data_IF_363456681680
#
_entry.id   IF_363456681680
#
_cell.length_a   1.000
_cell.length_b   1.000
_cell.length_c   1.000
_cell.angle_alpha   90.00
_cell.angle_beta   90.00
_cell.angle_gamma   90.00
#
_symmetry.space_group_name_H-M   'P 1'
#
loop_
_entity.id
_entity.type
_entity.pdbx_description
1 polymer ?
#
# COMPACT_ATOMS: atom_id res chain seq x y z
N UNK A 1 -7.62 7.62 14.23
CA UNK A 1 -7.40 7.48 12.53
C UNK A 1 -7.46 6.10 12.17
N UNK A 2 -6.60 5.36 12.90
CA UNK A 2 -6.52 3.90 12.33
C UNK A 2 -7.15 2.80 13.80
N UNK A 3 -8.05 2.22 13.73
CA UNK A 3 -8.39 1.49 15.00
C UNK A 3 -9.06 -0.20 14.64
N UNK A 4 -8.00 -1.10 15.49
CA UNK A 4 -8.33 -2.24 15.37
C UNK A 4 -9.27 -2.67 16.01
N UNK A 5 -9.99 -3.03 16.63
CA UNK A 5 -10.86 -4.10 17.56
C UNK A 5 -10.86 -5.49 17.43
N UNK A 6 -10.21 -6.34 18.49
CA UNK A 6 -10.02 -7.79 18.02
C UNK A 6 -10.22 -8.59 17.15
N UNK A 7 -8.89 -7.78 16.28
CA UNK A 7 -9.49 -8.27 15.03
C UNK A 7 -8.31 -9.49 14.49
N UNK A 8 -9.41 -10.66 14.00
CA UNK A 8 -8.69 -11.77 13.42
C UNK A 8 -8.85 -12.18 12.16
N UNK A 9 -7.60 -13.07 11.54
CA UNK A 9 -7.35 -13.65 10.66
C UNK A 9 -7.13 -14.37 10.45
N UNK A 10 -7.82 -15.84 9.72
CA UNK A 10 -7.93 -17.12 9.22
C UNK A 10 -8.13 -17.27 7.61
N UNK A 11 -7.15 -18.15 7.01
CA UNK A 11 -7.27 -18.34 5.66
C UNK A 11 -7.50 -19.86 5.51
N UNK A 12 -8.42 -20.29 4.57
CA UNK A 12 -8.55 -21.89 4.11
C UNK A 12 -8.47 -21.94 3.18
N UNK A 13 -7.35 -23.14 3.33
CA UNK A 13 -6.83 -23.31 2.40
C UNK A 13 -7.33 -24.34 1.06
N UNK A 14 -7.97 -24.18 0.16
CA UNK A 14 -9.18 -25.41 -0.45
C UNK A 14 -8.31 -26.58 -1.31
N UNK A 15 -7.01 -26.31 -1.75
CA UNK A 15 -6.18 -27.20 -2.56
C UNK A 15 -5.65 -28.02 -0.68
N UNK A 16 -5.14 -27.87 0.19
CA UNK A 16 -4.89 -28.76 1.07
C UNK A 16 -5.96 -29.16 2.07
N UNK A 17 -7.04 -30.03 1.64
CA UNK A 17 -7.94 -31.19 2.78
C UNK A 17 -8.65 -29.05 3.35
N UNK A 18 -8.82 -28.62 2.80
CA UNK A 18 -9.60 -27.14 3.87
C UNK A 18 -8.73 -26.90 5.21
N UNK A 19 -7.55 -27.00 4.87
CA UNK A 19 -6.65 -26.74 6.43
C UNK A 19 -6.97 -25.01 6.52
N UNK A 20 -6.80 -24.34 7.65
CA UNK A 20 -7.22 -23.57 8.40
C UNK A 20 -5.82 -22.86 8.77
N UNK A 21 -5.85 -21.71 8.72
CA UNK A 21 -4.17 -21.08 9.15
C UNK A 21 -4.66 -19.96 9.56
N UNK A 22 -4.52 -19.69 11.04
CA UNK A 22 -4.85 -18.67 11.84
C UNK A 22 -3.33 -17.85 11.89
N UNK A 23 -3.21 -16.60 11.08
CA UNK A 23 -2.50 -15.30 11.02
C UNK A 23 -2.82 -14.68 12.13
N UNK A 24 -3.70 -13.98 12.59
CA UNK A 24 -3.86 -13.01 13.73
C UNK A 24 -5.06 -13.62 14.15
N UNK A 25 -4.75 -13.38 15.24
CA UNK A 25 -5.42 -13.64 16.42
C UNK A 25 -5.84 -12.51 17.39
N UNK A 26 -7.09 -12.12 17.86
CA UNK A 26 -7.51 -10.95 18.83
C UNK A 26 -6.08 -9.61 18.31
N UNK A 27 -6.12 -8.72 17.40
CA UNK A 27 -5.13 -7.57 16.95
C UNK A 27 -6.13 -6.64 17.69
N UNK A 28 -5.54 -5.58 18.46
CA UNK A 28 -5.85 -4.20 18.53
C UNK A 28 -4.26 -3.35 18.69
N UNK A 29 -5.21 -2.48 18.12
CA UNK A 29 -4.39 -1.33 17.38
C UNK A 29 -4.96 0.03 17.69
N UNK A 30 -4.37 1.24 18.27
CA UNK A 30 -4.76 2.95 17.57
C UNK A 30 -3.41 3.26 17.15
N UNK A 31 -3.99 3.86 16.51
CA UNK A 31 -3.25 4.93 15.74
C UNK A 31 -3.63 6.11 15.57
N UNK A 32 -3.13 6.94 15.96
CA UNK A 32 -3.36 8.57 16.25
C UNK A 32 -2.89 9.40 14.72
N UNK A 33 -3.64 10.62 14.29
CA UNK A 33 -2.59 11.54 13.69
C UNK A 33 -1.36 11.86 14.22
N UNK A 34 -0.40 11.93 12.97
CA UNK A 34 0.84 12.24 13.65
C UNK A 34 1.96 10.94 14.12
N UNK A 35 0.98 10.18 14.26
CA UNK A 35 1.66 8.88 15.16
C UNK A 35 2.91 7.60 13.93
N UNK A 36 3.62 7.82 14.12
CA UNK A 36 4.59 6.40 13.75
C UNK A 36 4.43 5.41 14.50
N UNK A 37 4.12 4.18 13.54
CA UNK A 37 4.19 3.13 14.31
C UNK A 37 5.03 1.67 13.84
N UNK A 38 5.98 1.36 14.61
CA UNK A 38 6.39 -0.43 13.74
C UNK A 38 6.23 -1.28 14.11
N UNK A 39 5.53 -2.04 13.20
CA UNK A 39 4.92 -3.57 13.08
C UNK A 39 6.48 -4.21 12.94
N UNK A 40 6.72 -4.89 14.66
CA UNK A 40 8.08 -5.81 14.39
C UNK A 40 7.53 -7.04 14.89
N UNK A 41 8.39 -8.36 14.54
CA UNK A 41 7.87 -9.41 14.69
C UNK A 41 8.97 -10.11 13.43
N UNK A 42 8.75 -11.63 13.91
CA UNK A 42 9.74 -12.69 12.72
C UNK A 42 8.91 -12.71 11.43
N UNK A 43 10.07 -12.85 9.97
CA UNK A 43 9.08 -13.09 8.78
C UNK A 43 7.97 -14.37 9.06
N UNK A 44 6.98 -13.83 8.42
CA UNK A 44 5.76 -14.97 8.34
C UNK A 44 4.83 -14.46 9.59
N UNK A 45 5.26 -13.36 10.56
CA UNK A 45 4.29 -12.97 11.64
C UNK A 45 3.30 -12.29 11.22
N UNK A 46 2.89 -12.25 10.06
CA UNK A 46 1.52 -11.56 9.56
C UNK A 46 1.33 -10.05 9.31
N UNK A 47 2.77 -9.49 9.91
CA UNK A 47 2.81 -8.14 9.39
C UNK A 47 2.00 -7.38 8.12
N UNK A 48 2.84 -8.31 7.03
CA UNK A 48 1.64 -7.79 5.37
C UNK A 48 1.10 -8.22 5.52
N UNK A 49 -0.05 -9.01 6.42
CA UNK A 49 -1.21 -9.58 6.11
C UNK A 49 -2.27 -8.39 6.88
N UNK A 50 -1.46 -7.52 8.04
CA UNK A 50 -2.04 -6.92 8.96
C UNK A 50 -2.35 -5.70 8.00
N UNK A 51 -1.15 -5.04 7.36
CA UNK A 51 -1.26 -3.82 6.95
C UNK A 51 -2.28 -4.39 5.21
N UNK A 52 -2.34 -5.23 4.76
CA UNK A 52 -3.12 -5.52 3.33
C UNK A 52 -4.57 -5.63 3.96
N UNK A 53 -4.87 -5.82 5.16
CA UNK A 53 -6.27 -5.95 6.12
C UNK A 53 -6.69 -4.28 6.18
N UNK A 54 -5.46 -3.43 7.01
CA UNK A 54 -5.67 -1.95 6.97
C UNK A 54 -6.10 -1.30 5.62
N UNK A 55 -5.46 -1.54 4.49
CA UNK A 55 -5.46 -1.15 3.08
C UNK A 55 -6.86 -1.76 2.50
N UNK A 56 -7.43 -2.32 3.62
CA UNK A 56 -8.58 -3.27 2.52
C UNK A 56 -8.76 -4.30 1.45
N UNK A 57 -7.36 -5.11 1.62
CA UNK A 57 -7.25 -5.95 0.55
C UNK A 57 -7.40 -7.30 0.73
N UNK A 58 -7.87 -7.47 2.74
CA UNK A 58 -8.43 -8.58 3.11
C UNK A 58 -9.08 -7.97 3.94
N UNK A 59 -10.67 -8.83 3.97
CA UNK A 59 -11.32 -8.47 4.66
C UNK A 59 -11.32 -9.62 6.14
N UNK A 60 -11.11 -8.90 7.67
CA UNK A 60 -11.06 -9.82 8.66
C UNK A 60 -12.33 -10.92 8.57
N UNK A 61 -11.49 -11.93 9.97
CA UNK A 61 -12.38 -12.81 9.88
C UNK A 61 -13.40 -12.86 10.47
N UNK A 62 -13.25 -12.04 11.41
CA UNK A 62 -13.85 -11.65 12.78
C UNK A 62 -13.16 -9.99 13.47
N UNK A 63 -13.87 -9.20 14.20
CA UNK A 63 -13.54 -7.76 14.90
C UNK A 63 -13.76 -6.93 13.99
N UNK A 64 -13.59 -5.26 14.19
CA UNK A 64 -13.17 -4.73 13.01
C UNK A 64 -11.83 -3.67 12.95
N UNK A 65 -12.20 -2.95 11.94
CA UNK A 65 -10.83 -2.25 11.40
C UNK A 65 -11.66 -0.87 10.66
N UNK A 66 -11.20 0.39 11.70
CA UNK A 66 -12.12 1.62 11.17
C UNK A 66 -10.69 2.44 10.70
N UNK A 67 -10.73 2.97 9.64
CA UNK A 67 -9.93 4.08 9.16
C UNK A 67 -11.10 5.25 8.80
N UNK A 68 -10.20 6.24 9.68
CA UNK A 68 -10.98 7.90 9.95
C UNK A 68 -12.32 7.75 9.97
N UNK A 69 -12.68 6.85 10.71
CA UNK A 69 -14.48 6.21 11.45
C UNK A 69 -15.00 5.40 10.04
N UNK A 70 -14.85 5.41 9.14
CA UNK A 70 -14.97 4.09 8.34
C UNK A 70 -14.52 2.38 8.52
N UNK A 71 -15.82 1.76 9.08
CA UNK A 71 -15.32 0.48 9.38
C UNK A 71 -14.88 -0.20 8.22
N UNK A 72 -14.32 -0.41 7.24
CA UNK A 72 -13.46 -1.70 6.40
C UNK A 72 -14.00 -2.81 6.41
N UNK A 73 -14.87 -3.39 7.54
CA UNK A 73 -15.53 -4.68 7.56
C UNK A 73 -16.68 -5.18 6.55
N UNK A 74 -17.56 -3.55 7.22
CA UNK A 74 -18.82 -3.94 6.44
C UNK A 74 -18.93 -3.25 5.62
N UNK A 75 -18.19 -2.00 5.49
CA UNK A 75 -17.92 -0.77 4.11
C UNK A 75 -18.32 -1.79 2.43
N UNK A 76 -19.00 -0.99 1.90
CA UNK A 76 -19.14 -0.91 0.67
C UNK A 76 -18.07 -1.10 -0.09
N UNK A 77 -17.98 -1.59 -1.21
CA UNK A 77 -16.53 -1.87 -2.43
C UNK A 77 -16.30 -0.42 -2.19
N UNK A 78 -16.91 0.57 -3.20
CA UNK A 78 -16.99 1.74 -3.72
C UNK A 78 -16.18 3.00 -2.13
N UNK A 79 -16.69 2.12 -0.74
CA UNK A 79 -16.16 3.20 0.21
C UNK A 79 -14.62 2.78 0.69
N UNK A 80 -14.43 1.41 0.65
CA UNK A 80 -13.03 0.90 0.35
C UNK A 80 -12.18 1.48 -0.95
N UNK A 81 -12.65 1.52 -1.99
CA UNK A 81 -11.77 2.45 -3.22
C UNK A 81 -11.38 4.11 -2.63
N UNK A 82 -12.48 5.11 -1.79
CA UNK A 82 -12.01 6.15 -1.47
C UNK A 82 -11.71 6.17 -0.35
N UNK A 83 -11.47 5.51 0.74
CA UNK A 83 -10.31 4.99 1.69
C UNK A 83 -9.24 5.00 1.05
N UNK A 84 -9.32 4.30 0.47
CA UNK A 84 -7.43 4.02 -0.33
C UNK A 84 -7.32 5.54 -1.08
N UNK A 85 -8.22 5.28 -1.96
CA UNK A 85 -7.61 7.15 -2.98
C UNK A 85 -7.43 8.08 -2.34
N UNK A 86 -7.91 8.10 -0.97
CA UNK A 86 -7.92 9.83 -0.58
C UNK A 86 -7.13 9.77 1.20
N UNK A 87 -7.56 8.68 1.94
CA UNK A 87 -6.77 8.32 3.35
C UNK A 87 -6.09 7.29 3.67
N UNK A 88 -5.76 6.34 2.70
CA UNK A 88 -4.42 5.35 2.89
C UNK A 88 -3.21 5.38 1.43
N UNK A 89 -2.30 5.54 1.51
CA UNK A 89 -1.35 5.30 0.88
C UNK A 89 -0.71 4.11 1.38
N UNK A 90 0.02 3.07 0.46
CA UNK A 90 0.26 1.94 0.58
C UNK A 90 1.83 1.99 -0.01
N UNK A 91 2.92 1.61 0.21
CA UNK A 91 4.05 0.87 -0.17
C UNK A 91 4.23 -0.44 -0.06
N UNK A 92 4.09 -1.49 -1.08
CA UNK A 92 4.22 -2.63 -0.71
C UNK A 92 5.29 -2.99 -0.96
N UNK A 93 5.89 -4.02 -1.05
CA UNK A 93 7.08 -4.87 -0.84
C UNK A 93 7.69 -5.34 -2.58
N UNK A 94 6.52 -5.59 -3.48
CA UNK A 94 6.99 -5.61 -4.42
C UNK A 94 5.69 -4.39 -5.31
N UNK A 95 6.52 -3.99 -6.50
CA UNK A 95 5.87 -2.95 -6.95
C UNK A 95 4.54 -3.71 -7.94
N UNK A 96 3.65 -3.32 -8.21
CA UNK A 96 2.05 -4.32 -8.64
C UNK A 96 1.63 -2.89 -9.67
N UNK A 97 1.90 -3.24 -10.90
CA UNK A 97 1.23 -2.09 -12.21
C UNK A 97 0.71 -2.97 -13.03
N UNK A 98 0.08 -2.26 -13.75
CA UNK A 98 -0.57 -2.59 -14.99
C UNK A 98 0.40 -2.66 -16.55
N UNK A 99 0.77 -3.43 -17.11
CA UNK A 99 1.92 -4.08 -17.80
C UNK A 99 1.53 -2.52 -19.25
N UNK A 100 2.68 -2.33 -19.74
CA UNK A 100 2.58 -1.08 -20.46
C UNK A 100 2.47 -0.08 -20.60
N UNK A 101 2.06 0.38 -18.91
CA UNK A 101 2.12 1.77 -18.54
C UNK A 101 3.25 2.41 -18.35
N UNK A 102 3.41 3.61 -19.19
CA UNK A 102 4.82 4.62 -18.40
C UNK A 102 4.97 4.72 -16.62
N UNK A 103 5.94 4.39 -16.78
CA UNK A 103 6.60 5.41 -15.08
C UNK A 103 5.66 6.05 -14.76
N UNK A 104 6.07 7.22 -15.51
CA UNK A 104 5.48 8.50 -15.45
C UNK A 104 4.04 8.58 -15.05
N UNK A 105 3.19 7.92 -15.58
CA UNK A 105 1.80 7.73 -15.29
C UNK A 105 1.52 7.12 -14.43
N UNK A 106 2.55 5.85 -13.75
CA UNK A 106 2.31 4.88 -12.61
C UNK A 106 2.72 6.01 -11.91
N UNK A 107 3.15 6.37 -11.50
CA UNK A 107 3.41 7.53 -10.36
C UNK A 107 2.49 8.43 -10.42
N UNK A 108 2.51 9.22 -11.51
CA UNK A 108 0.98 10.29 -11.37
C UNK A 108 -0.18 9.45 -11.00
N UNK A 109 -0.54 8.15 -10.91
CA UNK A 109 -1.87 7.92 -10.81
C UNK A 109 -2.49 8.04 -9.69
N UNK A 110 -2.20 8.39 -8.46
CA UNK A 110 -2.71 8.43 -7.03
C UNK A 110 -3.15 10.02 -7.33
N UNK A 111 -2.95 10.78 -7.97
CA UNK A 111 -3.23 11.96 -8.14
C UNK A 111 -4.33 12.65 -9.14
N UNK A 112 -4.08 11.69 -10.34
CA UNK A 112 -5.13 11.34 -11.50
C UNK A 112 -6.57 10.44 -10.81
N UNK A 113 -6.22 10.11 -10.34
CA UNK A 113 -7.64 9.16 -9.43
C UNK A 113 -8.49 9.93 -8.18
N UNK A 114 -7.63 10.90 -7.75
CA UNK A 114 -8.93 11.80 -7.25
C UNK A 114 -8.78 13.28 -7.76
N UNK A 115 -8.86 13.09 -9.28
CA UNK A 115 -8.91 14.38 -10.06
C UNK A 115 -8.55 15.19 -10.22
N UNK A 116 -7.08 15.51 -9.94
CA UNK A 116 -6.33 16.57 -10.31
C UNK A 116 -5.70 16.49 -11.78
N UNK A 117 -5.42 17.66 -12.33
CA UNK A 117 -5.30 18.37 -13.40
C UNK A 117 -3.68 17.09 -13.88
N UNK A 118 -3.89 16.87 -15.46
CA UNK A 118 -3.25 15.52 -15.78
C UNK A 118 -1.74 16.42 -15.40
N UNK A 119 -1.54 18.11 -16.33
CA UNK A 119 -0.38 18.42 -16.03
C UNK A 119 0.27 18.66 -15.00
N UNK A 120 -0.20 19.02 -13.83
CA UNK A 120 0.09 19.13 -12.79
C UNK A 120 0.77 17.73 -11.91
N UNK A 121 -0.32 16.56 -12.35
CA UNK A 121 -0.29 15.38 -11.39
C UNK A 121 1.54 14.64 -12.33
N UNK A 122 1.62 14.76 -13.65
CA UNK A 122 2.82 14.41 -14.01
C UNK A 122 3.65 15.25 -13.73
N UNK A 123 3.82 16.38 -13.05
CA UNK A 123 4.81 17.48 -12.82
C UNK A 123 5.38 16.99 -11.33
N UNK A 124 4.61 16.94 -10.41
CA UNK A 124 4.56 16.17 -9.40
C UNK A 124 5.61 15.11 -9.40
N UNK A 125 5.31 13.96 -10.18
CA UNK A 125 5.49 12.57 -10.34
C UNK A 125 7.10 12.50 -10.87
N UNK A 126 7.31 13.86 -12.08
CA UNK A 126 8.51 13.63 -11.97
C UNK A 126 9.69 14.33 -11.56
N UNK A 127 9.12 15.65 -10.27
CA UNK A 127 9.75 15.57 -8.69
C UNK A 127 10.20 14.79 -8.69
N UNK A 128 9.14 13.60 -8.05
CA UNK A 128 9.56 12.34 -7.41
C UNK A 128 10.59 11.79 -7.75
N UNK A 129 10.27 10.91 -9.13
CA UNK A 129 11.37 10.50 -10.29
C UNK A 129 12.74 11.07 -9.87
N UNK A 130 12.68 12.14 -10.20
CA UNK A 130 14.40 13.04 -9.93
C UNK A 130 15.16 12.54 -8.87
N UNK A 131 14.14 13.01 -8.15
CA UNK A 131 14.73 12.61 -6.26
C UNK A 131 14.83 11.30 -6.04
N UNK A 132 13.81 10.40 -6.36
CA UNK A 132 14.57 9.25 -6.24
C UNK A 132 15.89 8.40 -7.34
N UNK A 133 16.52 9.21 -8.41
CA UNK A 133 17.19 9.04 -8.92
C UNK A 133 16.93 8.37 -10.07
N UNK A 134 15.62 7.74 -10.34
CA UNK A 134 14.88 6.79 -11.91
C UNK A 134 15.26 8.32 -12.87
N UNK A 135 16.58 7.09 -13.73
CA UNK A 135 16.63 8.05 -15.32
C UNK A 135 15.59 8.57 -16.07
N UNK A 136 15.48 9.43 -16.26
CA UNK A 136 14.79 10.35 -17.51
C UNK A 136 14.24 9.27 -19.28
N UNK A 137 15.26 8.54 -19.27
CA UNK A 137 15.20 7.30 -20.31
C UNK A 137 14.28 6.43 -19.97
N UNK A 138 14.15 6.13 -18.67
CA UNK A 138 13.17 5.27 -18.03
C UNK A 138 11.57 5.91 -17.49
N UNK A 139 11.46 7.11 -18.14
CA UNK A 139 9.84 7.28 -17.55
C UNK A 139 9.01 7.06 -18.62
N UNK A 140 9.07 6.98 -19.44
CA UNK A 140 8.16 6.73 -20.93
C UNK A 140 8.35 4.69 -20.78
N UNK A 141 8.90 4.36 -20.41
CA UNK A 141 9.10 2.44 -20.09
C UNK A 141 7.84 2.09 -19.50
N UNK A 142 7.57 1.35 -19.24
CA UNK A 142 7.05 0.44 -18.33
C UNK A 142 7.82 -0.16 -16.91
N UNK A 143 7.20 0.17 -16.12
CA UNK A 143 8.55 -0.30 -14.60
C UNK A 143 8.74 -1.61 -14.86
N UNK A 144 7.47 -2.77 -15.37
CA UNK A 144 7.92 -3.55 -15.33
C UNK A 144 8.95 -4.97 -15.96
N UNK A 145 9.92 -3.75 -16.57
CA UNK A 145 11.51 -4.30 -16.98
C UNK A 145 12.58 -3.91 -15.93
N UNK A 146 12.50 -2.84 -15.37
CA UNK A 146 13.29 -2.52 -14.79
C UNK A 146 13.78 -3.72 -13.40
N UNK A 147 15.28 -3.26 -12.71
CA UNK A 147 15.59 -3.91 -11.35
C UNK A 147 14.61 -3.70 -10.81
N UNK A 148 14.85 -4.49 -9.51
CA UNK A 148 14.37 -4.51 -8.44
C UNK A 148 14.51 -3.69 -7.49
N UNK A 149 15.54 -2.75 -7.92
CA UNK A 149 15.76 -1.51 -7.04
C UNK A 149 15.12 -0.05 -7.50
N UNK A 150 15.21 0.23 -9.23
CA UNK A 150 14.36 0.43 -9.78
C UNK A 150 12.66 0.42 -9.21
N UNK A 151 11.91 -0.61 -9.68
CA UNK A 151 10.89 -1.04 -9.66
C UNK A 151 10.44 0.04 -8.07
N UNK A 152 11.14 -0.70 -6.81
CA UNK A 152 11.14 -0.50 -5.72
C UNK A 152 11.10 1.04 -5.16
N UNK A 153 12.06 2.38 -6.29
CA UNK A 153 11.77 3.69 -5.83
C UNK A 153 10.73 3.74 -6.73
N UNK A 154 10.25 3.72 -7.61
CA UNK A 154 9.13 4.18 -8.54
C UNK A 154 7.95 3.39 -7.52
N UNK A 155 8.23 2.95 -7.05
CA UNK A 155 7.20 2.18 -5.59
C UNK A 155 6.89 3.29 -4.62
N UNK A 156 7.86 3.84 -4.14
CA UNK A 156 8.23 4.95 -3.48
C UNK A 156 7.83 5.99 -3.98
N UNK A 157 7.87 6.32 -4.93
CA UNK A 157 7.65 7.37 -5.85
C UNK A 157 6.30 7.50 -6.06
N UNK A 158 5.36 6.81 -6.22
CA UNK A 158 3.90 6.39 -6.16
C UNK A 158 3.48 6.58 -4.71
N UNK A 159 3.64 5.62 -3.53
CA UNK A 159 3.40 6.10 -2.65
C UNK A 159 3.45 7.57 -1.82
N UNK A 160 4.23 8.37 -2.55
CA UNK A 160 4.57 9.47 -1.70
C UNK A 160 4.40 10.65 -2.76
N UNK A 161 3.78 10.08 -3.72
CA UNK A 161 3.05 11.46 -5.01
C UNK A 161 1.91 12.47 -4.27
N UNK A 162 0.98 11.84 -2.99
CA UNK A 162 0.05 12.64 -2.23
C UNK A 162 0.23 12.34 -1.20
N UNK A 163 0.38 13.71 -0.37
CA UNK A 163 -0.25 13.41 0.85
C UNK A 163 -1.12 12.93 1.40
N UNK A 164 -0.50 11.49 1.31
CA UNK A 164 -1.90 11.06 2.07
C UNK A 164 -2.38 10.57 3.55
N UNK A 165 -3.65 10.90 4.39
CA UNK A 165 -3.71 11.21 5.63
C UNK A 165 -2.64 10.20 6.68
N UNK A 166 -2.42 8.87 6.20
CA UNK A 166 -1.92 8.06 6.18
C UNK A 166 -1.15 6.74 5.40
N UNK A 167 0.34 6.61 5.43
CA UNK A 167 0.39 6.05 4.76
C UNK A 167 1.39 4.54 5.79
N UNK A 168 1.02 3.43 4.44
CA UNK A 168 1.31 2.26 4.87
C UNK A 168 2.81 1.84 4.28
N UNK A 169 3.78 1.12 4.81
CA UNK A 169 4.85 0.86 4.44
C UNK A 169 5.26 -0.37 4.69
N UNK A 170 5.61 -1.35 3.81
CA UNK A 170 5.89 -2.62 3.65
C UNK A 170 7.02 -3.22 3.22
N UNK A 171 8.12 -3.44 4.40
CA UNK A 171 9.39 -3.47 3.90
C UNK A 171 9.78 -2.92 2.44
N UNK A 172 9.53 -1.42 2.87
CA UNK A 172 9.94 -0.44 1.41
C UNK A 172 11.04 -0.51 1.03
N UNK A 173 12.17 -0.63 1.87
CA UNK A 173 13.32 -1.09 1.68
C UNK A 173 14.39 -2.16 1.10
N UNK A 174 13.57 -2.93 0.99
CA UNK A 174 13.90 -4.91 1.08
C UNK A 174 14.83 -4.74 -0.29
N UNK A 175 14.45 -4.59 -1.36
CA UNK A 175 15.03 -4.52 -2.61
C UNK A 175 15.77 -3.14 -2.88
N UNK A 176 16.48 -2.19 -1.87
CA UNK A 176 17.51 -1.43 -2.30
C UNK A 176 18.80 -2.03 -1.93
N UNK A 177 19.97 -1.20 -2.58
CA UNK A 177 21.24 -1.89 -1.89
C UNK A 177 21.68 -1.35 -0.77
N UNK A 178 22.67 -1.75 -0.01
CA UNK A 178 22.82 -0.70 1.45
C UNK A 178 23.64 -0.39 0.42
N UNK A 179 24.12 0.92 0.47
CA UNK A 179 25.33 1.82 0.31
C UNK A 179 25.74 2.30 2.03
#
# INVERSE_FOLDING_TARGET
MIQLRSVSKKFKLFNQQNAIISVIENANLNISPGECVALVGASGSGKSTLMRMIYGNYLATSGSILVDGIDLTTAEPREILEVRKRKLGYVSQFLRVVPRVPTLKVVAEPLLSIGKPETESLEMAEELLEELNIPKKLWQLSPTTFSGGEQQRVNIARGFVYEFPALLLDEPTASLDKE
#
